data_IF_361725300197
#
_entry.id   IF_361725300197
#
_cell.length_a   1.000
_cell.length_b   1.000
_cell.length_c   1.000
_cell.angle_alpha   90.00
_cell.angle_beta   90.00
_cell.angle_gamma   90.00
#
_symmetry.space_group_name_H-M   'P 1'
#
loop_
_entity.id
_entity.type
_entity.pdbx_description
1 polymer ?
#
# COMPACT_ATOMS: atom_id res chain seq x y z
N UNK A 1 -18.09 12.69 0.39
CA UNK A 1 -16.42 12.63 0.43
C UNK A 1 -16.12 12.24 2.22
N UNK A 2 -15.22 11.30 2.27
CA UNK A 2 -14.55 10.69 3.92
C UNK A 2 -13.68 11.83 3.90
N UNK A 3 -13.59 12.36 4.84
CA UNK A 3 -12.70 13.65 5.25
C UNK A 3 -11.58 12.88 6.54
N UNK A 4 -12.38 12.29 7.51
CA UNK A 4 -11.79 11.65 8.64
C UNK A 4 -10.37 10.65 8.12
N UNK A 5 -9.66 11.43 8.96
CA UNK A 5 -7.79 10.65 9.15
C UNK A 5 -7.56 9.21 9.96
N UNK A 6 -7.36 8.61 9.44
CA UNK A 6 -7.33 7.19 10.90
C UNK A 6 -5.93 6.46 11.02
N UNK A 7 -5.37 6.89 9.37
CA UNK A 7 -4.13 6.50 9.23
C UNK A 7 -3.19 7.80 8.87
N UNK A 8 -2.35 7.96 9.59
CA UNK A 8 -1.17 9.42 9.59
C UNK A 8 0.14 9.49 10.48
N UNK A 9 0.80 10.37 10.28
CA UNK A 9 2.12 10.31 10.92
C UNK A 9 2.18 10.47 12.51
N UNK A 10 1.53 11.02 12.71
CA UNK A 10 0.64 11.42 14.78
C UNK A 10 0.47 10.25 15.03
N UNK A 11 -0.18 8.99 14.31
CA UNK A 11 -1.01 8.04 14.65
C UNK A 11 -0.08 6.77 15.49
N UNK A 12 0.56 7.06 16.44
CA UNK A 12 1.18 5.92 16.77
C UNK A 12 0.69 4.81 17.52
N UNK A 13 -0.61 4.99 18.15
CA UNK A 13 -0.98 4.35 18.70
C UNK A 13 -2.43 3.36 18.00
N UNK A 14 -2.81 2.36 18.36
CA UNK A 14 -4.06 1.33 18.23
C UNK A 14 -4.90 2.22 18.53
N UNK A 15 -6.13 1.81 17.36
CA UNK A 15 -7.19 2.36 17.79
C UNK A 15 -8.58 1.23 17.49
N UNK A 16 -9.49 1.13 18.04
CA UNK A 16 -10.44 0.25 17.97
C UNK A 16 -12.04 0.88 17.24
N UNK A 17 -12.10 0.67 15.97
CA UNK A 17 -12.74 1.70 15.25
C UNK A 17 -13.55 0.64 14.08
N UNK A 18 -15.81 -0.10 14.46
CA UNK A 18 -16.18 1.16 14.90
C UNK A 18 -16.49 0.66 16.62
N UNK A 19 -16.78 1.69 17.59
CA UNK A 19 -16.70 1.18 19.00
C UNK A 19 -18.13 1.66 19.30
N UNK A 20 -18.99 1.31 20.50
CA UNK A 20 -20.00 1.56 20.96
C UNK A 20 -20.31 3.55 21.11
N UNK A 21 -19.27 3.88 20.94
CA UNK A 21 -19.09 5.17 21.18
C UNK A 21 -18.83 5.86 19.79
N UNK A 22 -19.70 6.65 19.18
CA UNK A 22 -19.95 7.67 18.34
C UNK A 22 -18.30 8.23 18.35
N UNK A 23 -17.56 8.31 17.39
CA UNK A 23 -16.50 9.40 16.49
C UNK A 23 -17.37 10.60 16.38
N UNK A 24 -16.41 12.09 16.99
CA UNK A 24 -16.48 12.93 16.56
C UNK A 24 -16.05 13.69 14.99
N UNK A 25 -17.12 14.36 14.29
CA UNK A 25 -16.67 14.30 12.88
C UNK A 25 -16.47 15.93 13.09
N UNK A 26 -17.42 16.65 12.64
CA UNK A 26 -16.93 18.50 12.89
C UNK A 26 -18.10 19.03 13.39
N UNK A 27 -18.26 20.53 13.86
CA UNK A 27 -19.67 21.16 14.42
C UNK A 27 -20.24 21.85 13.20
N UNK A 28 -21.51 21.63 13.44
CA UNK A 28 -22.55 22.05 12.40
C UNK A 28 -23.43 22.52 13.51
N UNK A 29 -23.29 24.55 13.17
CA UNK A 29 -24.19 25.41 13.66
C UNK A 29 -24.17 25.17 14.82
N UNK A 30 -25.11 24.23 15.65
CA UNK A 30 -25.97 24.34 17.10
C UNK A 30 -25.89 23.38 17.74
N UNK A 31 -24.76 21.77 16.68
CA UNK A 31 -24.82 21.07 17.28
C UNK A 31 -23.06 20.00 16.54
N UNK A 32 -22.55 18.80 17.33
CA UNK A 32 -21.69 17.98 17.02
C UNK A 32 -22.31 17.03 16.18
N UNK A 33 -21.22 16.44 14.60
CA UNK A 33 -21.86 16.05 13.80
C UNK A 33 -20.91 14.56 14.36
N UNK A 34 -21.08 13.66 14.58
CA UNK A 34 -20.46 12.39 14.93
C UNK A 34 -20.70 11.21 13.67
N UNK A 35 -19.86 10.16 14.13
CA UNK A 35 -20.00 9.56 12.39
C UNK A 35 -19.17 7.87 13.51
N UNK A 36 -19.03 6.91 12.40
CA UNK A 36 -18.17 5.67 12.83
C UNK A 36 -17.77 5.05 11.33
N UNK A 37 -16.22 4.65 12.38
CA UNK A 37 -15.44 4.06 11.32
C UNK A 37 -16.11 3.05 10.21
N UNK A 38 -16.45 3.15 9.01
CA UNK A 38 -17.08 2.04 8.02
C UNK A 38 -15.87 1.12 6.93
N UNK A 39 -14.80 1.07 7.26
CA UNK A 39 -13.57 0.98 6.57
C UNK A 39 -13.85 -0.79 6.94
N UNK A 40 -13.16 -1.31 5.76
CA UNK A 40 -13.01 -3.16 5.78
C UNK A 40 -11.38 -3.35 6.26
N UNK A 41 -10.43 -2.41 6.30
CA UNK A 41 -9.21 -3.17 6.25
C UNK A 41 -8.35 -3.63 7.52
N UNK A 42 -9.17 -3.47 8.73
CA UNK A 42 -9.19 -3.36 9.79
C UNK A 42 -8.79 -4.99 10.43
N UNK A 43 -8.58 -5.37 11.46
CA UNK A 43 -8.38 -6.67 11.51
C UNK A 43 -9.55 -6.72 12.96
N UNK A 44 -10.74 -8.19 12.45
CA UNK A 44 -11.54 -8.24 13.40
C UNK A 44 -11.68 -8.34 14.86
N UNK A 45 -11.87 -7.70 15.96
CA UNK A 45 -11.39 -8.59 17.05
C UNK A 45 -12.44 -9.59 17.52
N UNK A 46 -13.54 -10.48 17.10
CA UNK A 46 -14.15 -11.35 16.91
C UNK A 46 -13.58 -12.27 17.77
N UNK A 47 -13.83 -13.10 18.61
CA UNK A 47 -13.37 -14.70 18.98
C UNK A 47 -12.07 -15.03 19.62
N UNK A 48 -11.68 -15.29 19.36
CA UNK A 48 -9.77 -15.55 20.03
C UNK A 48 -8.67 -14.36 19.26
N UNK A 49 -9.19 -13.57 18.41
CA UNK A 49 -8.60 -12.47 17.79
C UNK A 49 -8.20 -11.68 18.92
N UNK A 50 -9.44 -10.99 19.94
CA UNK A 50 -9.56 -10.57 20.80
C UNK A 50 -8.39 -10.81 22.07
N UNK A 51 -8.27 -12.30 22.38
CA UNK A 51 -7.38 -12.28 23.47
C UNK A 51 -5.74 -12.07 22.91
N UNK A 52 -5.84 -12.34 21.95
CA UNK A 52 -4.20 -12.29 20.76
C UNK A 52 -3.65 -11.43 20.74
N UNK A 53 -4.43 -10.14 20.49
CA UNK A 53 -4.38 -8.61 20.47
C UNK A 53 -4.30 -7.95 21.45
N UNK A 54 -4.70 -8.43 23.04
CA UNK A 54 -4.98 -8.32 24.04
C UNK A 54 -3.31 -8.20 24.48
N UNK A 55 -2.80 -9.59 24.49
CA UNK A 55 -1.59 -9.96 24.74
C UNK A 55 -0.46 -9.76 24.19
N UNK A 56 -0.48 -9.60 22.80
CA UNK A 56 0.70 -8.82 22.12
C UNK A 56 0.30 -7.18 22.10
N UNK A 57 -0.91 -6.81 22.78
CA UNK A 57 -0.53 -5.05 22.88
C UNK A 57 -0.36 -5.12 24.73
N UNK A 58 0.17 -6.03 25.28
CA UNK A 58 -0.33 -6.08 26.70
C UNK A 58 -1.23 -5.11 27.52
N UNK A 59 -2.60 -5.16 27.05
CA UNK A 59 -3.29 -4.41 27.24
C UNK A 59 -5.10 -5.28 27.51
N UNK A 60 -4.88 -5.85 29.18
CA UNK A 60 -6.18 -6.18 29.12
C UNK A 60 -7.63 -5.53 29.34
N UNK A 61 -7.67 -4.31 29.00
CA UNK A 61 -8.82 -3.10 28.65
C UNK A 61 -9.52 -3.76 27.65
N UNK A 62 -8.31 -4.27 26.49
CA UNK A 62 -9.32 -4.97 25.30
C UNK A 62 -10.05 -5.59 25.86
N UNK A 63 -10.25 -6.89 26.52
CA UNK A 63 -10.93 -7.61 27.11
C UNK A 63 -12.00 -7.67 28.11
N UNK A 64 -11.97 -6.35 28.79
CA UNK A 64 -12.92 -5.78 29.48
C UNK A 64 -13.85 -4.77 29.32
N UNK A 65 -13.47 -4.29 27.99
CA UNK A 65 -14.14 -3.09 27.68
C UNK A 65 -15.77 -3.34 26.89
N UNK A 66 -16.58 -2.65 27.00
CA UNK A 66 -18.09 -2.39 26.37
C UNK A 66 -18.01 -2.19 25.10
N UNK A 67 -17.02 -1.19 25.24
CA UNK A 67 -16.90 -0.55 23.74
C UNK A 67 -16.65 -0.93 22.59
N UNK A 68 -15.88 -2.54 22.76
CA UNK A 68 -16.02 -3.52 21.68
C UNK A 68 -16.98 -4.59 21.65
N UNK A 69 -17.64 -4.49 19.92
CA UNK A 69 -18.66 -5.34 19.75
C UNK A 69 -17.97 -6.07 18.46
N UNK A 70 -18.91 -7.29 17.87
CA UNK A 70 -18.56 -7.96 17.17
C UNK A 70 -18.33 -7.33 15.52
N UNK A 71 -18.65 -5.96 15.36
CA UNK A 71 -18.16 -5.28 14.24
C UNK A 71 -16.55 -4.31 14.55
N UNK A 72 -16.33 -4.64 15.74
CA UNK A 72 -15.25 -3.34 15.87
C UNK A 72 -14.03 -4.38 15.63
N UNK A 73 -13.16 -3.64 14.64
CA UNK A 73 -11.88 -3.63 14.27
C UNK A 73 -10.65 -3.16 14.93
N UNK A 74 -9.59 -3.79 14.86
CA UNK A 74 -8.11 -3.19 15.34
C UNK A 74 -7.86 -2.11 14.39
N UNK A 75 -7.52 -1.54 14.63
CA UNK A 75 -6.41 -0.82 13.65
C UNK A 75 -4.82 -0.22 14.03
N UNK A 76 -4.35 -1.18 13.91
CA UNK A 76 -2.74 -1.60 14.23
C UNK A 76 -1.86 -0.79 13.32
N UNK A 77 -0.54 -0.47 13.61
CA UNK A 77 0.51 0.08 12.86
C UNK A 77 -0.32 1.65 12.13
N UNK A 78 -0.55 2.35 12.41
CA UNK A 78 -1.53 3.27 11.77
C UNK A 78 -0.41 4.69 11.33
N UNK A 79 0.77 4.63 11.89
CA UNK A 79 1.48 5.26 12.07
C UNK A 79 2.21 4.93 10.13
N UNK A 80 2.12 5.78 9.39
CA UNK A 80 2.03 5.75 8.02
C UNK A 80 3.59 5.19 6.91
N UNK A 81 4.54 5.92 8.20
CA UNK A 81 6.17 5.45 7.46
C UNK A 81 6.47 3.80 8.06
N UNK A 82 6.45 4.01 9.83
CA UNK A 82 6.51 2.59 10.31
C UNK A 82 5.75 1.63 9.36
N UNK A 83 4.69 1.60 9.28
CA UNK A 83 3.89 0.77 8.27
C UNK A 83 4.58 0.07 7.06
N UNK A 84 5.36 1.11 6.30
CA UNK A 84 5.48 1.12 4.68
C UNK A 84 6.87 0.36 4.81
N UNK A 85 7.60 0.66 6.31
CA UNK A 85 9.15 0.02 6.58
C UNK A 85 8.88 -1.31 6.37
N UNK A 86 7.94 -1.66 7.53
CA UNK A 86 7.21 -3.05 7.50
C UNK A 86 6.70 -3.89 6.66
N UNK A 87 6.20 -3.26 5.49
CA UNK A 87 5.32 -3.97 4.25
C UNK A 87 6.91 -4.07 3.46
N UNK A 88 7.89 -3.11 3.23
CA UNK A 88 8.88 -3.20 2.33
C UNK A 88 10.61 -3.35 2.88
N UNK A 89 11.20 -3.21 3.56
CA UNK A 89 12.29 -2.71 4.70
C UNK A 89 13.14 -3.47 4.03
N UNK A 90 13.18 -3.48 2.38
CA UNK A 90 14.28 -3.40 1.77
C UNK A 90 14.21 -1.85 0.87
N UNK A 91 13.48 -1.59 1.03
CA UNK A 91 13.69 0.03 0.71
C UNK A 91 13.49 1.34 1.92
N UNK A 92 14.38 1.96 1.93
CA UNK A 92 14.54 3.27 2.20
C UNK A 92 13.28 4.36 1.96
N UNK A 93 12.64 4.66 3.13
CA UNK A 93 11.37 5.45 3.13
C UNK A 93 12.21 7.38 3.34
N UNK A 94 11.44 8.12 2.77
CA UNK A 94 11.21 9.60 2.98
C UNK A 94 10.60 9.58 4.34
N UNK A 95 10.92 10.48 4.92
CA UNK A 95 10.48 10.90 6.61
C UNK A 95 9.69 12.27 6.68
N UNK A 96 9.45 12.31 5.09
CA UNK A 96 8.62 13.77 5.56
C UNK A 96 6.98 13.30 4.05
N UNK A 97 5.80 12.50 4.27
CA UNK A 97 5.22 12.19 3.36
C UNK A 97 4.49 13.39 3.27
N UNK A 98 3.92 13.68 2.18
CA UNK A 98 2.88 14.79 1.49
C UNK A 98 1.46 13.92 1.40
N UNK A 99 0.75 15.30 1.67
CA UNK A 99 -1.12 14.74 1.47
C UNK A 99 -1.30 15.67 -0.06
N UNK A 100 -2.27 14.41 -0.46
CA UNK A 100 -2.93 14.63 -1.63
C UNK A 100 -4.15 14.44 -1.71
N UNK A 101 -5.63 15.50 -2.06
CA UNK A 101 -6.81 14.92 -2.26
C UNK A 101 -7.00 14.78 -3.47
N UNK A 102 -7.92 13.63 -3.81
CA UNK A 102 -8.18 12.99 -5.10
C UNK A 102 -9.03 12.69 -4.92
N UNK A 103 -10.02 12.90 -6.33
CA UNK A 103 -11.81 11.88 -6.34
C UNK A 103 -12.56 12.11 -5.13
N UNK A 104 -12.27 13.19 -4.30
CA UNK A 104 -12.66 13.72 -2.50
C UNK A 104 -12.74 12.54 -1.62
N UNK A 105 -11.28 11.67 -1.59
CA UNK A 105 -10.76 10.98 -1.04
C UNK A 105 -8.93 11.49 -0.57
N UNK A 106 -8.39 11.40 0.85
CA UNK A 106 -7.30 11.91 1.21
C UNK A 106 -6.05 10.89 1.16
N UNK A 107 -5.07 11.16 0.51
CA UNK A 107 -3.79 10.26 0.34
C UNK A 107 -2.81 10.50 1.07
N UNK A 108 -1.91 9.83 1.99
CA UNK A 108 -0.86 9.83 1.76
C UNK A 108 0.59 9.58 0.71
N UNK A 109 1.63 10.35 0.24
CA UNK A 109 2.49 9.81 -0.58
C UNK A 109 3.59 9.90 -0.26
N UNK A 110 4.22 8.72 0.11
CA UNK A 110 5.55 8.96 0.00
C UNK A 110 6.71 7.97 -0.86
N UNK A 111 7.99 9.12 -0.72
CA UNK A 111 8.92 8.54 -1.56
C UNK A 111 9.41 7.62 -1.10
N UNK A 112 9.78 6.56 -1.79
CA UNK A 112 11.35 5.06 -1.47
C UNK A 112 12.36 5.58 -2.47
N UNK A 113 13.09 4.56 -1.68
CA UNK A 113 14.81 4.98 -2.07
C UNK A 113 15.33 3.36 -2.42
N UNK A 114 15.92 3.14 -3.35
CA UNK A 114 16.62 1.97 -3.05
C UNK A 114 18.14 2.36 -2.55
N UNK A 115 18.73 1.87 -2.19
CA UNK A 115 20.75 2.64 -1.79
C UNK A 115 21.75 1.37 -2.04
N UNK A 116 22.74 1.52 -1.84
CA UNK A 116 23.35 0.28 -1.66
C UNK A 116 24.63 1.04 -1.20
N UNK A 117 25.24 -0.17 -0.80
CA UNK A 117 27.08 0.48 0.09
C UNK A 117 28.48 0.06 -0.99
N UNK A 118 28.23 -1.01 -1.63
CA UNK A 118 28.54 -1.58 -2.62
C UNK A 118 28.60 -1.83 -4.23
N UNK A 119 27.68 -1.17 -5.23
CA UNK A 119 27.06 -1.07 -6.20
C UNK A 119 28.17 -0.68 -6.94
N UNK A 120 28.93 -1.25 -8.34
CA UNK A 120 29.94 -1.38 -8.79
C UNK A 120 30.06 0.00 -9.27
N UNK A 121 31.50 0.20 -9.75
CA UNK A 121 31.74 1.89 -10.67
C UNK A 121 31.05 3.07 -10.22
N UNK A 122 30.47 2.85 -9.25
CA UNK A 122 29.89 4.24 -8.33
C UNK A 122 30.82 4.70 -7.33
N UNK A 123 30.58 5.79 -7.61
CA UNK A 123 31.65 7.03 -6.21
C UNK A 123 30.82 6.59 -5.10
N UNK A 124 31.85 6.04 -4.32
CA UNK A 124 31.24 6.11 -2.82
C UNK A 124 30.90 7.85 -2.09
N UNK A 125 30.03 8.22 -1.02
CA UNK A 125 29.95 9.56 -0.39
C UNK A 125 30.55 8.77 0.91
N UNK A 126 31.72 9.32 1.37
CA UNK A 126 32.50 9.16 2.36
C UNK A 126 31.85 9.33 3.72
N UNK A 127 30.88 10.54 4.03
CA UNK A 127 30.02 10.63 5.08
C UNK A 127 29.03 10.16 5.07
N UNK A 128 28.08 9.26 4.45
CA UNK A 128 26.98 8.64 4.29
C UNK A 128 26.69 7.14 4.14
N UNK A 129 28.73 6.51 3.99
CA UNK A 129 28.49 5.17 3.72
C UNK A 129 27.83 4.50 1.99
N UNK A 130 27.17 5.39 1.94
CA UNK A 130 26.07 4.71 0.96
C UNK A 130 26.93 5.13 -0.66
N UNK A 131 26.77 3.88 -1.88
CA UNK A 131 27.08 4.82 -2.94
C UNK A 131 26.39 4.46 -4.08
N UNK A 132 25.37 4.52 -3.73
CA UNK A 132 24.17 4.25 -4.80
C UNK A 132 22.81 4.80 -4.11
N UNK A 133 21.70 5.53 -4.72
CA UNK A 133 21.11 5.66 -4.19
C UNK A 133 19.74 5.84 -5.15
N UNK A 134 18.90 5.96 -5.16
CA UNK A 134 17.98 6.29 -6.36
C UNK A 134 16.48 6.44 -5.99
N UNK A 135 15.29 7.09 -5.85
CA UNK A 135 13.88 7.55 -6.02
C UNK A 135 13.57 6.83 -6.68
N UNK A 136 13.36 4.81 -6.57
CA UNK A 136 12.43 4.40 -7.58
C UNK A 136 11.30 3.47 -7.56
N UNK A 137 10.71 4.04 -6.39
CA UNK A 137 9.28 3.91 -5.63
C UNK A 137 8.35 5.34 -4.90
N UNK A 138 7.47 4.83 -5.41
CA UNK A 138 6.12 6.13 -4.71
C UNK A 138 4.98 5.25 -4.19
N UNK A 139 4.70 5.41 -2.85
CA UNK A 139 3.95 4.79 -2.18
C UNK A 139 2.74 5.55 -2.09
N UNK A 140 1.49 5.09 -2.45
CA UNK A 140 0.11 5.90 -2.00
C UNK A 140 -0.69 5.12 -1.08
N UNK A 141 -0.87 5.92 0.53
CA UNK A 141 -1.81 5.13 1.19
C UNK A 141 -3.13 6.06 1.54
N UNK A 142 -3.82 5.21 1.37
CA UNK A 142 -5.76 5.49 1.86
C UNK A 142 -5.56 6.10 4.01
N UNK A 143 -5.63 7.68 3.94
CA UNK A 143 -5.62 7.87 4.82
C UNK A 143 -6.75 7.13 5.78
N UNK A 144 -8.28 7.10 5.18
CA UNK A 144 -9.14 6.19 5.77
C UNK A 144 -8.77 4.76 6.22
N UNK A 145 -8.55 3.80 5.04
CA UNK A 145 -8.38 2.71 4.90
C UNK A 145 -6.69 1.94 5.50
N UNK A 146 -6.05 3.20 5.45
CA UNK A 146 -4.50 2.31 5.43
C UNK A 146 -3.99 1.49 4.43
N UNK A 147 -5.05 1.49 3.50
CA UNK A 147 -4.21 0.53 2.64
C UNK A 147 -2.98 1.05 1.37
N UNK A 148 -1.92 0.50 1.12
CA UNK A 148 -0.56 1.16 1.13
C UNK A 148 -0.20 0.36 -0.41
N UNK A 149 -0.40 1.36 -1.77
CA UNK A 149 0.19 0.73 -2.97
C UNK A 149 1.26 1.51 -3.10
N UNK A 150 2.78 0.49 -3.79
CA UNK A 150 3.55 0.83 -4.62
C UNK A 150 3.66 0.84 -5.76
N UNK A 151 4.10 1.99 -6.20
CA UNK A 151 4.09 2.41 -7.95
C UNK A 151 5.94 2.31 -8.16
N UNK A 152 6.00 2.05 -8.94
CA UNK A 152 7.60 1.71 -9.70
C UNK A 152 7.54 3.17 -10.41
N UNK A 153 8.39 4.39 -9.46
CA UNK A 153 8.81 5.28 -10.77
C UNK A 153 9.98 5.49 -11.45
N UNK A 154 11.29 4.81 -11.23
CA UNK A 154 11.99 4.08 -11.95
C UNK A 154 12.13 2.61 -12.47
N UNK A 155 11.63 1.94 -13.58
CA UNK A 155 11.85 0.86 -13.83
C UNK A 155 12.84 0.47 -14.44
N UNK A 156 14.18 1.16 -14.24
CA UNK A 156 15.53 0.73 -14.87
C UNK A 156 16.30 0.36 -13.80
N UNK A 157 15.86 0.76 -12.34
CA UNK A 157 16.48 0.19 -11.33
C UNK A 157 17.10 -1.06 -11.37
N UNK A 158 18.18 -1.60 -11.29
CA UNK A 158 18.74 -2.38 -10.87
C UNK A 158 18.31 -3.10 -9.83
N UNK A 159 18.36 -2.55 -8.53
CA UNK A 159 18.24 -2.72 -7.33
C UNK A 159 16.49 -3.16 -6.71
N UNK A 160 16.06 -2.11 -7.72
CA UNK A 160 14.52 -2.23 -7.59
C UNK A 160 14.28 -3.81 -8.10
N UNK A 161 14.55 -4.17 -8.93
CA UNK A 161 14.53 -5.41 -10.16
C UNK A 161 15.38 -6.29 -8.70
N UNK A 162 16.21 -6.39 -9.08
CA UNK A 162 16.64 -7.80 -7.70
C UNK A 162 15.65 -7.93 -6.44
N UNK A 163 15.55 -7.05 -6.02
CA UNK A 163 14.53 -6.62 -4.39
C UNK A 163 13.46 -7.07 -4.64
N UNK A 164 12.90 -6.37 -5.73
CA UNK A 164 11.10 -6.78 -5.91
C UNK A 164 10.90 -8.25 -6.00
N UNK A 165 12.11 -9.05 -7.07
CA UNK A 165 11.58 -9.84 -7.62
C UNK A 165 11.83 -11.64 -5.95
N UNK A 166 12.92 -10.94 -5.29
CA UNK A 166 12.68 -11.47 -4.33
C UNK A 166 11.36 -11.27 -2.80
N UNK A 167 11.23 -10.46 -3.14
CA UNK A 167 9.76 -10.15 -2.43
C UNK A 167 8.57 -11.05 -3.21
N UNK A 168 8.39 -10.58 -4.22
CA UNK A 168 7.04 -11.02 -4.85
C UNK A 168 6.90 -12.77 -4.72
N UNK A 169 8.30 -13.37 -4.56
CA UNK A 169 9.00 -15.02 -4.53
C UNK A 169 8.27 -15.49 -3.57
N UNK A 170 8.94 -14.76 -2.42
CA UNK A 170 8.48 -15.11 -0.66
C UNK A 170 6.98 -14.60 -0.51
N UNK A 171 6.12 -13.75 -0.93
CA UNK A 171 4.84 -13.56 -0.66
C UNK A 171 3.76 -14.88 -1.51
N UNK A 172 4.80 -14.97 -2.86
CA UNK A 172 3.67 -16.48 -3.54
C UNK A 172 4.39 -17.64 -2.91
N UNK A 173 5.06 -17.74 -1.81
CA UNK A 173 5.30 -19.10 -1.25
C UNK A 173 4.06 -18.80 0.17
N UNK A 174 4.03 -18.18 0.61
CA UNK A 174 3.32 -17.84 1.71
C UNK A 174 1.78 -18.00 1.74
N UNK A 175 1.67 -17.30 0.29
CA UNK A 175 -0.42 -17.96 -0.08
C UNK A 175 -0.25 -19.42 -0.54
N UNK A 176 1.24 -19.63 -0.89
CA UNK A 176 0.65 -21.51 -1.95
C UNK A 176 0.60 -22.81 0.18
N UNK A 177 1.22 -21.82 0.68
CA UNK A 177 0.98 -22.54 1.85
C UNK A 177 -0.48 -22.68 2.22
N UNK A 178 -1.20 -21.35 2.44
CA UNK A 178 -2.51 -21.18 2.73
C UNK A 178 -3.73 -22.09 2.10
N UNK A 179 -3.41 -22.82 0.55
CA UNK A 179 -4.03 -23.06 -0.08
C UNK A 179 -4.01 -24.75 0.04
N UNK A 180 -3.68 -25.09 0.72
CA UNK A 180 -3.59 -26.88 1.10
C UNK A 180 -4.37 -27.14 2.59
N UNK A 181 -4.47 -25.99 3.00
CA UNK A 181 -5.59 -26.03 4.21
C UNK A 181 -7.30 -26.19 4.02
N UNK A 182 -7.55 -26.02 2.84
CA UNK A 182 -9.04 -25.84 2.52
C UNK A 182 -9.51 -26.90 1.06
N UNK A 183 -9.27 -28.30 1.97
CA UNK A 183 -10.56 -28.87 0.49
C UNK A 183 -11.62 -28.66 0.90
N UNK A 184 -11.90 -27.89 -0.02
CA UNK A 184 -13.74 -27.36 -0.30
C UNK A 184 -13.90 -27.57 -1.38
N UNK A 185 -14.52 -28.82 -2.49
CA UNK A 185 -14.71 -29.52 -3.56
C UNK A 185 -15.06 -28.55 -4.12
N UNK A 186 -15.19 -27.93 -5.42
CA UNK A 186 -15.36 -27.31 -6.38
C UNK A 186 -14.90 -27.55 -8.15
N UNK A 187 -15.13 -27.49 -9.03
CA UNK A 187 -15.19 -28.59 -10.23
C UNK A 187 -14.47 -27.65 -11.05
N UNK A 188 -13.73 -28.19 -11.22
CA UNK A 188 -12.32 -28.04 -12.65
C UNK A 188 -13.22 -26.99 -14.05
N UNK A 189 -12.51 -25.97 -13.70
CA UNK A 189 -12.76 -25.12 -15.11
C UNK A 189 -11.35 -24.42 -15.60
N UNK A 190 -11.51 -25.01 -17.22
CA UNK A 190 -10.55 -24.99 -17.80
C UNK A 190 -9.99 -23.69 -17.97
N UNK A 191 -8.51 -22.80 -18.10
CA UNK A 191 -8.29 -21.98 -18.18
C UNK A 191 -8.13 -21.67 -19.82
N UNK A 192 -9.04 -20.96 -20.50
CA UNK A 192 -9.20 -20.76 -21.77
C UNK A 192 -7.97 -19.95 -22.25
N UNK A 193 -7.08 -20.48 -23.07
CA UNK A 193 -5.93 -20.31 -23.24
C UNK A 193 -6.04 -18.42 -24.31
N UNK A 194 -5.54 -17.24 -23.75
CA UNK A 194 -5.44 -16.60 -24.47
C UNK A 194 -4.87 -16.45 -25.93
N UNK A 195 -5.41 -16.52 -26.81
CA UNK A 195 -4.42 -16.91 -28.09
C UNK A 195 -3.79 -15.01 -28.90
N UNK A 196 -2.96 -14.75 -29.08
CA UNK A 196 -1.76 -14.13 -29.86
C UNK A 196 -2.72 -13.93 -30.91
N UNK A 197 -3.84 -12.57 -31.62
CA UNK A 197 -3.81 -12.37 -32.65
C UNK A 197 -2.98 -11.09 -33.35
N UNK A 198 -1.90 -12.15 -34.71
CA UNK A 198 -1.16 -11.76 -35.41
C UNK A 198 -2.21 -10.50 -36.68
N UNK A 199 -2.30 -9.17 -36.37
CA UNK A 199 -2.52 -8.81 -37.73
C UNK A 199 -1.81 -7.99 -38.32
N UNK A 200 -1.52 -9.07 -39.52
CA UNK A 200 -0.69 -8.04 -40.38
C UNK A 200 -2.00 -7.06 -41.52
N UNK A 201 -1.03 -5.77 -41.66
CA UNK A 201 -1.89 -4.99 -42.08
C UNK A 201 -0.23 -4.50 -43.05
N UNK A 202 -1.28 -4.11 -44.39
CA UNK A 202 0.16 -3.83 -45.42
C UNK A 202 -0.17 -2.83 -45.67
N UNK A 203 1.92 -2.72 -46.29
CA UNK A 203 1.72 -1.14 -46.31
C UNK A 203 1.91 -0.71 -47.82
N UNK A 204 1.25 0.57 -48.01
CA UNK A 204 1.46 0.97 -49.16
C UNK A 204 1.76 2.48 -49.15
N UNK A 205 2.19 3.14 -49.79
CA UNK A 205 3.65 4.31 -50.00
C UNK A 205 2.90 5.38 -50.23
N UNK A 206 3.18 6.58 -49.97
CA UNK A 206 3.32 7.83 -50.67
C UNK A 206 3.52 8.78 -49.60
N UNK A 207 4.39 10.34 -49.65
CA UNK A 207 4.57 11.07 -48.63
C UNK A 207 4.00 11.99 -49.43
N UNK A 208 4.98 13.66 -48.70
CA UNK A 208 5.26 13.71 -47.56
C UNK A 208 5.01 15.68 -47.04
N UNK A 209 5.03 15.32 -46.02
CA UNK A 209 5.22 16.84 -45.42
C UNK A 209 4.82 16.87 -43.77
N UNK A 210 5.95 18.03 -43.15
CA UNK A 210 5.63 17.74 -41.84
C UNK A 210 5.49 19.28 -41.03
N UNK A 211 4.45 18.66 -40.07
CA UNK A 211 4.24 19.46 -39.12
C UNK A 211 4.82 18.90 -37.25
N UNK A 212 4.98 19.21 -36.65
CA UNK A 212 5.76 19.34 -35.12
C UNK A 212 4.54 19.09 -33.93
N UNK A 213 4.61 17.39 -33.70
CA UNK A 213 3.42 17.36 -32.93
C UNK A 213 4.18 17.22 -31.41
N UNK A 214 3.85 18.32 -30.45
CA UNK A 214 4.25 17.97 -28.96
C UNK A 214 4.38 16.17 -28.37
N UNK A 215 5.59 16.26 -27.88
CA UNK A 215 6.10 14.58 -27.62
C UNK A 215 4.77 14.49 -26.52
N UNK A 216 3.94 13.51 -27.01
CA UNK A 216 3.40 12.82 -25.85
C UNK A 216 4.49 11.69 -24.86
N UNK A 217 4.36 12.70 -23.41
CA UNK A 217 4.83 11.75 -22.38
C UNK A 217 4.16 10.73 -22.21
N UNK A 218 4.98 9.69 -22.24
CA UNK A 218 4.49 8.33 -22.06
C UNK A 218 4.04 7.90 -21.10
N UNK A 219 2.79 8.09 -20.54
CA UNK A 219 2.62 7.86 -19.26
C UNK A 219 3.29 6.12 -18.44
N UNK A 220 4.49 6.59 -18.37
CA UNK A 220 5.16 5.02 -17.41
C UNK A 220 3.97 4.43 -16.74
N UNK A 221 3.57 3.47 -17.09
CA UNK A 221 2.37 2.72 -16.57
C UNK A 221 3.28 2.85 -14.73
N UNK A 222 2.67 2.96 -13.28
CA UNK A 222 3.00 2.66 -12.10
C UNK A 222 2.62 1.16 -12.11
N UNK A 223 3.14 0.27 -12.43
CA UNK A 223 2.66 -1.22 -12.02
C UNK A 223 2.71 -1.44 -10.67
N UNK A 224 1.24 -1.62 -9.95
CA UNK A 224 1.10 -1.49 -8.72
C UNK A 224 2.14 -3.17 -8.16
N UNK A 225 3.31 -2.39 -7.17
CA UNK A 225 3.70 -3.88 -6.52
C UNK A 225 2.55 -4.73 -5.40
N UNK A 226 2.21 -5.38 -5.98
CA UNK A 226 0.68 -5.85 -5.29
C UNK A 226 1.34 -7.10 -4.86
N UNK A 227 1.36 -7.41 -3.24
CA UNK A 227 1.73 -8.35 -2.38
C UNK A 227 0.82 -8.78 -1.94
#
# INVERSE_FOLDING_TARGET
TQPAIYFGEGTSNYALAPSAQKEFDYPSGSGDVYTHYSGTHGVPLSGANRLLYAAYMQDLNLLITTQVNDKTQILYRRNIVDRVNDIAPFLTFDSDPYVVVADGKVYWIIDGYTNATSYPYSQSESSAGVNYIRNSVKVVIDVYEGTANFYVADPSDPLLKSRSTRCLRRCRRTSATRRTSSTSSQPSTRPTTCATRRSSTTRRTSGPSPRSRPGLARATRCLPITC
#
